data_IF_988818799422
#
_entry.id   IF_988818799422
#
_cell.length_a   1.000
_cell.length_b   1.000
_cell.length_c   1.000
_cell.angle_alpha   90.00
_cell.angle_beta   90.00
_cell.angle_gamma   90.00
#
_symmetry.space_group_name_H-M   'P 1'
#
loop_
_entity.id
_entity.type
_entity.pdbx_description
1 polymer ?
#
# COMPACT_ATOMS: atom_id res chain seq x y z
N UNK A 1 -11.79 -8.15 2.44
CA UNK A 1 -10.78 -7.40 2.75
C UNK A 1 -9.43 -7.79 2.39
N UNK A 2 -8.38 -7.57 1.31
CA UNK A 2 -7.19 -8.52 1.24
C UNK A 2 -6.05 -7.08 1.28
N UNK A 3 -5.00 -7.39 1.94
CA UNK A 3 -3.94 -7.21 2.76
C UNK A 3 -2.56 -7.37 1.73
N UNK A 4 -1.89 -6.05 1.32
CA UNK A 4 -0.63 -6.56 0.78
C UNK A 4 0.21 -5.99 1.20
N UNK A 5 1.45 -6.70 1.55
CA UNK A 5 2.59 -6.27 2.23
C UNK A 5 3.58 -5.93 1.50
N UNK A 6 3.54 -4.86 0.65
CA UNK A 6 5.10 -4.80 -0.25
C UNK A 6 6.37 -4.44 0.93
N UNK A 7 7.85 -5.30 0.09
CA UNK A 7 8.97 -5.45 0.64
C UNK A 7 8.97 -6.50 1.46
N UNK A 8 7.43 -7.53 2.03
CA UNK A 8 7.55 -8.45 2.77
C UNK A 8 6.98 -9.72 1.55
N UNK A 9 8.08 -10.93 1.80
CA UNK A 9 7.35 -12.07 1.16
C UNK A 9 6.03 -13.17 2.69
N UNK A 10 6.23 -14.33 1.74
CA UNK A 10 5.21 -14.47 2.48
C UNK A 10 5.18 -15.29 3.84
N UNK A 11 6.86 -14.81 4.26
CA UNK A 11 6.98 -15.82 5.86
C UNK A 11 7.60 -14.41 6.40
N UNK A 12 7.54 -13.15 5.65
CA UNK A 12 7.75 -11.70 6.61
C UNK A 12 8.69 -11.02 6.28
N UNK A 13 10.05 -12.02 5.61
CA UNK A 13 11.37 -11.51 5.43
C UNK A 13 11.30 -10.43 4.66
N UNK A 14 12.22 -9.60 4.95
CA UNK A 14 12.36 -7.96 3.80
C UNK A 14 12.80 -8.53 2.76
N UNK A 15 12.29 -8.27 1.98
CA UNK A 15 12.61 -8.46 -0.09
C UNK A 15 12.51 -6.85 -0.51
N UNK A 16 13.74 -7.23 -1.11
CA UNK A 16 13.51 -5.73 -2.26
C UNK A 16 12.13 -5.26 -3.26
N UNK A 17 11.22 -4.31 -2.79
CA UNK A 17 10.11 -3.67 -3.28
C UNK A 17 9.62 -2.84 -3.71
N UNK A 18 8.60 -2.36 -4.12
CA UNK A 18 8.25 -1.17 -4.27
C UNK A 18 7.62 -0.43 -3.28
N UNK A 19 7.98 0.95 -2.94
CA UNK A 19 7.57 1.51 -1.38
C UNK A 19 6.34 1.74 -1.94
N UNK A 20 5.31 1.66 -1.03
CA UNK A 20 4.36 2.05 -0.71
C UNK A 20 3.36 3.03 -1.22
N UNK A 21 4.25 4.08 -0.96
CA UNK A 21 4.23 5.22 -1.46
C UNK A 21 3.71 5.86 -3.12
N UNK A 22 4.94 4.80 -3.45
CA UNK A 22 4.64 4.72 -5.03
C UNK A 22 3.37 4.28 -5.75
N UNK A 23 3.26 3.36 -4.90
CA UNK A 23 2.04 2.57 -5.04
C UNK A 23 0.90 3.31 -5.10
N UNK A 24 0.88 4.39 -3.90
CA UNK A 24 -0.89 4.75 -4.06
C UNK A 24 -0.46 5.90 -4.94
N UNK A 25 0.75 6.82 -5.19
CA UNK A 25 0.62 7.51 -6.46
C UNK A 25 0.27 7.06 -7.58
N UNK A 26 0.54 5.80 -8.00
CA UNK A 26 0.79 5.48 -9.08
C UNK A 26 -0.73 4.84 -9.41
N UNK A 27 -1.56 4.14 -7.97
CA UNK A 27 -2.86 4.30 -8.65
C UNK A 27 -4.15 5.41 -8.51
N UNK A 28 -3.92 6.39 -7.58
CA UNK A 28 -4.01 7.76 -7.68
C UNK A 28 -4.06 8.09 -9.32
N UNK A 29 -3.09 8.10 -9.67
CA UNK A 29 -2.89 8.54 -11.15
C UNK A 29 -3.62 7.49 -11.91
N UNK A 30 -3.43 6.08 -11.89
CA UNK A 30 -4.85 5.65 -12.67
C UNK A 30 -6.25 5.79 -11.97
N UNK A 31 -6.41 6.90 -11.87
CA UNK A 31 -8.20 7.29 -11.33
C UNK A 31 -8.38 6.23 -10.23
N UNK A 32 -7.87 5.61 -9.67
CA UNK A 32 -8.51 4.54 -8.58
C UNK A 32 -8.25 6.11 -6.91
N UNK A 33 -9.37 5.47 -6.37
CA UNK A 33 -9.68 7.13 -5.16
C UNK A 33 -8.96 6.06 -3.77
N UNK A 34 -8.32 6.70 -2.85
CA UNK A 34 -7.62 6.21 -1.86
C UNK A 34 -9.08 6.38 -1.10
N UNK A 35 -9.50 5.48 -0.20
CA UNK A 35 -10.53 5.90 0.79
C UNK A 35 -10.19 6.22 1.87
N UNK A 36 -8.75 6.85 2.07
CA UNK A 36 -8.10 7.61 3.12
C UNK A 36 -6.59 8.09 2.95
N UNK A 37 -6.27 9.10 2.79
CA UNK A 37 -4.93 9.18 2.79
C UNK A 37 -3.85 9.00 3.11
N UNK A 38 -2.95 8.68 2.72
CA UNK A 38 -1.75 8.12 3.07
C UNK A 38 -0.95 8.19 3.85
N UNK A 39 -1.14 7.12 5.05
CA UNK A 39 -0.46 7.20 6.06
C UNK A 39 1.12 6.76 6.43
N UNK A 40 2.16 7.73 7.02
CA UNK A 40 3.24 6.93 7.23
C UNK A 40 3.50 7.54 8.09
N UNK A 41 4.93 7.28 9.20
CA UNK A 41 5.53 7.83 10.00
C UNK A 41 6.58 8.63 9.56
N UNK A 42 7.18 8.46 8.43
CA UNK A 42 8.33 9.60 8.18
C UNK A 42 8.18 9.33 6.25
N UNK A 43 9.89 9.99 5.85
CA UNK A 43 10.29 9.53 4.71
C UNK A 43 10.19 8.18 3.74
N UNK A 44 10.85 7.66 5.38
CA UNK A 44 11.04 6.03 4.84
C UNK A 44 9.96 5.23 5.95
N UNK A 45 10.26 4.26 5.95
CA UNK A 45 9.96 2.75 7.02
C UNK A 45 8.24 2.82 6.90
N UNK A 46 7.04 2.84 7.68
CA UNK A 46 5.86 2.32 7.75
C UNK A 46 5.28 3.08 7.29
N UNK A 47 4.80 2.85 6.49
CA UNK A 47 3.17 3.20 5.75
C UNK A 47 2.15 2.43 5.31
N UNK A 48 0.81 2.96 5.25
CA UNK A 48 -0.26 2.44 4.75
C UNK A 48 -1.11 3.36 4.30
N UNK A 49 -1.81 2.56 3.45
CA UNK A 49 -3.41 3.21 2.61
C UNK A 49 -4.24 2.18 2.19
N UNK A 50 -5.06 2.57 2.17
CA UNK A 50 -6.46 1.65 1.77
C UNK A 50 -7.09 1.92 0.36
N UNK A 51 -7.55 1.20 -0.87
CA UNK A 51 -8.06 1.71 -2.04
C UNK A 51 -9.42 0.99 -2.05
N UNK A 52 -10.01 1.45 -2.93
CA UNK A 52 -11.33 0.32 -3.56
C UNK A 52 -11.24 -0.06 -4.68
N UNK A 53 -11.39 -1.59 -4.86
CA UNK A 53 -11.40 -2.07 -6.79
C UNK A 53 -12.48 -1.21 -7.42
N UNK A 54 -12.42 -1.64 -8.62
CA UNK A 54 -13.59 -1.85 -9.21
C UNK A 54 -14.46 -2.41 -8.99
N UNK A 55 -14.45 -3.67 -8.56
CA UNK A 55 -15.23 -4.75 -7.96
C UNK A 55 -16.02 -4.42 -6.81
N UNK A 56 -15.27 -3.61 -5.91
CA UNK A 56 -15.70 -2.92 -4.61
C UNK A 56 -15.17 -3.40 -3.48
N UNK A 57 -14.26 -4.59 -3.44
CA UNK A 57 -13.12 -4.79 -2.93
C UNK A 57 -12.50 -3.71 -1.78
N UNK A 58 -12.39 -4.12 -0.91
CA UNK A 58 -11.17 -2.98 -0.41
C UNK A 58 -9.64 -3.49 0.16
N UNK A 59 -8.78 -3.28 -0.80
CA UNK A 59 -7.71 -3.43 -0.49
C UNK A 59 -6.41 -3.10 0.55
N UNK A 60 -5.97 -3.31 0.99
CA UNK A 60 -5.27 -2.66 2.34
C UNK A 60 -3.64 -2.59 1.92
N UNK A 61 -2.82 -1.72 1.58
CA UNK A 61 -1.69 -2.00 1.36
C UNK A 61 -0.64 -1.43 2.61
N UNK A 62 -0.09 -2.20 3.14
CA UNK A 62 0.37 -1.92 4.80
C UNK A 62 1.85 -2.97 4.65
N UNK A 63 2.83 -1.57 4.68
CA UNK A 63 4.39 -1.34 4.50
C UNK A 63 5.39 -1.39 5.89
N UNK A 64 5.92 -2.30 6.75
CA UNK A 64 6.72 -2.36 7.84
C UNK A 64 7.61 -2.02 8.20
N UNK A 65 8.21 -1.83 6.86
CA UNK A 65 9.80 -0.95 7.15
C UNK A 65 10.37 -0.41 5.61
#
# INVERSE_FOLDING_TARGET
>A
MMTFNPKWDEQKNTIAGTDVREIAQALEGAGYTLLQPLQAEGEEGPAYFMVKDLDGNVLLFDQHV
#
